data_IF_023906391481
#
_entry.id   IF_023906391481
#
_cell.length_a   1.000
_cell.length_b   1.000
_cell.length_c   1.000
_cell.angle_alpha   90.00
_cell.angle_beta   90.00
_cell.angle_gamma   90.00
#
_symmetry.space_group_name_H-M   'P 1'
#
loop_
_entity.id
_entity.type
_entity.pdbx_description
1 polymer ?
#
# COMPACT_ATOMS: atom_id res chain seq x y z
N UNK A 1 -25.86 -20.00 18.05
CA UNK A 1 -26.65 -18.91 17.76
C UNK A 1 -28.44 -18.88 17.71
N UNK A 2 -28.57 -19.40 16.89
CA UNK A 2 -30.05 -20.04 16.19
C UNK A 2 -30.75 -20.51 17.14
N UNK A 3 -30.28 -20.71 18.68
CA UNK A 3 -31.73 -21.06 19.52
C UNK A 3 -32.09 -20.19 20.61
N UNK A 4 -31.22 -18.91 20.51
CA UNK A 4 -31.35 -17.73 21.23
C UNK A 4 -32.25 -16.73 20.95
N UNK A 5 -32.21 -17.05 19.28
CA UNK A 5 -32.62 -16.42 18.45
C UNK A 5 -34.07 -16.85 18.06
N UNK A 6 -34.30 -18.08 18.29
CA UNK A 6 -35.69 -18.45 18.55
C UNK A 6 -36.30 -18.77 19.90
N UNK A 7 -35.71 -18.60 21.07
CA UNK A 7 -35.86 -18.17 22.16
C UNK A 7 -36.56 -17.02 22.08
N UNK A 8 -35.98 -15.68 21.64
CA UNK A 8 -36.27 -14.46 21.81
C UNK A 8 -37.63 -13.62 20.88
N UNK A 9 -37.32 -14.80 19.97
CA UNK A 9 -38.69 -14.46 19.35
C UNK A 9 -40.12 -15.17 19.70
N UNK A 10 -40.02 -16.68 20.54
CA UNK A 10 -41.09 -17.16 20.76
C UNK A 10 -41.55 -16.08 22.26
N UNK A 11 -40.62 -15.72 22.90
CA UNK A 11 -41.08 -14.27 24.26
C UNK A 11 -41.61 -13.26 23.39
N UNK A 12 -41.31 -12.71 21.89
CA UNK A 12 -42.04 -11.64 21.68
C UNK A 12 -43.44 -11.75 21.16
N UNK A 13 -43.33 -12.88 20.71
CA UNK A 13 -45.16 -13.87 20.17
C UNK A 13 -45.82 -14.19 21.30
N UNK A 14 -45.23 -14.12 22.36
CA UNK A 14 -46.21 -14.02 23.49
C UNK A 14 -46.44 -13.29 24.32
N UNK A 15 -46.04 -12.04 23.78
CA UNK A 15 -46.04 -10.54 24.74
C UNK A 15 -45.18 -10.68 25.84
N UNK A 16 -44.02 -11.68 25.80
CA UNK A 16 -42.95 -11.01 27.10
C UNK A 16 -42.05 -10.76 26.57
N UNK A 17 -42.09 -10.09 25.70
CA UNK A 17 -41.10 -9.21 25.10
C UNK A 17 -41.47 -7.87 24.06
N UNK A 18 -41.53 -6.85 24.61
CA UNK A 18 -41.62 -5.49 23.46
C UNK A 18 -40.72 -5.52 22.56
N UNK A 19 -40.86 -5.13 21.42
CA UNK A 19 -40.35 -4.67 20.00
C UNK A 19 -39.04 -4.11 20.67
N UNK A 20 -38.88 -3.49 21.46
CA UNK A 20 -37.76 -2.12 21.49
C UNK A 20 -36.73 -3.57 22.19
N UNK A 21 -37.10 -3.94 23.06
CA UNK A 21 -36.31 -5.19 23.82
C UNK A 21 -35.77 -6.52 22.99
N UNK A 22 -36.47 -6.77 22.20
CA UNK A 22 -36.31 -7.72 21.18
C UNK A 22 -35.06 -7.65 19.77
N UNK A 23 -35.14 -6.29 19.73
CA UNK A 23 -34.46 -5.45 18.65
C UNK A 23 -33.23 -4.84 19.49
N UNK A 24 -32.94 -5.08 21.20
CA UNK A 24 -31.99 -4.63 21.79
C UNK A 24 -31.16 -5.90 22.06
N UNK A 25 -32.18 -6.94 22.44
CA UNK A 25 -31.13 -8.25 22.53
C UNK A 25 -30.70 -8.90 21.27
N UNK A 26 -31.42 -9.38 20.63
CA UNK A 26 -30.73 -9.03 18.41
C UNK A 26 -29.24 -8.84 18.51
N UNK A 27 -29.25 -6.95 18.52
CA UNK A 27 -28.27 -6.53 18.61
C UNK A 27 -27.07 -6.77 19.40
N UNK A 28 -27.63 -7.04 20.61
CA UNK A 28 -26.26 -7.63 21.76
C UNK A 28 -25.68 -8.93 21.06
N UNK A 29 -26.78 -9.52 20.74
CA UNK A 29 -26.33 -11.08 19.81
C UNK A 29 -25.06 -10.97 18.77
N UNK A 30 -25.72 -9.99 18.03
CA UNK A 30 -24.50 -9.59 17.07
C UNK A 30 -22.81 -8.66 17.62
N UNK A 31 -23.22 -8.38 18.92
CA UNK A 31 -21.96 -7.61 19.28
C UNK A 31 -20.78 -8.82 20.01
N UNK A 32 -21.71 -9.77 20.50
CA UNK A 32 -21.19 -11.01 21.32
C UNK A 32 -20.70 -12.45 20.37
N UNK A 33 -21.20 -12.57 19.76
CA UNK A 33 -20.51 -13.25 18.23
C UNK A 33 -19.54 -12.15 17.70
N UNK A 34 -18.23 -11.98 18.04
CA UNK A 34 -17.32 -11.46 17.50
C UNK A 34 -17.40 -11.65 15.61
N UNK A 35 -18.27 -10.82 15.30
CA UNK A 35 -17.32 -10.11 13.77
C UNK A 35 -16.10 -9.36 14.70
N UNK A 36 -15.27 -9.99 14.46
CA UNK A 36 -13.73 -9.42 13.97
C UNK A 36 -14.51 -7.98 13.44
N UNK A 37 -14.86 -6.89 14.03
CA UNK A 37 -15.05 -5.74 13.33
C UNK A 37 -14.20 -6.19 11.91
N UNK A 38 -14.70 -5.91 10.72
CA UNK A 38 -13.97 -5.76 9.78
C UNK A 38 -13.35 -4.59 10.16
N UNK A 39 -12.16 -4.85 10.42
CA UNK A 39 -11.60 -3.12 11.10
C UNK A 39 -11.66 -2.17 10.09
N UNK A 40 -12.38 -1.36 10.12
CA UNK A 40 -13.17 -0.82 8.90
C UNK A 40 -12.24 0.13 8.09
N UNK A 41 -11.42 -0.40 6.75
CA UNK A 41 -10.74 -0.05 6.29
C UNK A 41 -10.43 1.29 6.86
N UNK A 42 -8.99 1.46 7.51
CA UNK A 42 -9.49 3.14 8.01
C UNK A 42 -8.48 3.76 7.03
N UNK A 43 -9.49 4.61 6.00
CA UNK A 43 -8.89 5.35 5.27
C UNK A 43 -7.39 5.79 5.15
N UNK A 44 -6.57 5.46 4.13
CA UNK A 44 -4.87 5.75 4.98
C UNK A 44 -4.88 6.93 4.88
N UNK A 45 -5.77 8.15 4.40
CA UNK A 45 -5.40 9.02 4.46
C UNK A 45 -4.62 9.40 3.11
N UNK A 46 -4.92 8.97 2.16
CA UNK A 46 -3.94 8.83 0.83
C UNK A 46 -4.57 7.71 0.16
N UNK A 47 -4.39 7.87 -1.27
CA UNK A 47 -5.01 6.83 -1.91
C UNK A 47 -3.90 6.48 -2.96
N UNK A 48 -3.71 5.79 -3.68
CA UNK A 48 -2.76 5.11 -4.78
C UNK A 48 -3.48 5.69 -6.28
N UNK A 49 -2.28 6.61 -7.29
CA UNK A 49 -2.97 7.38 -7.98
C UNK A 49 -2.52 6.60 -8.83
N UNK A 50 -0.84 5.93 -9.18
CA UNK A 50 -0.17 5.88 -10.42
C UNK A 50 1.00 4.79 -9.54
N UNK A 51 1.35 4.00 -10.75
CA UNK A 51 2.84 3.80 -11.15
C UNK A 51 4.04 4.63 -11.07
N UNK A 52 4.58 5.03 -10.12
CA UNK A 52 5.42 6.12 -10.48
C UNK A 52 6.52 6.05 -11.17
N UNK A 53 7.44 5.15 -10.65
CA UNK A 53 8.92 4.28 -11.67
C UNK A 53 8.97 3.07 -11.11
N UNK A 54 9.79 2.07 -12.08
CA UNK A 54 10.60 0.80 -11.80
C UNK A 54 11.94 1.19 -11.67
N UNK A 55 12.37 0.40 -10.33
CA UNK A 55 14.04 0.58 -10.27
C UNK A 55 14.27 -0.82 -10.83
N UNK A 56 15.30 -1.09 -11.56
CA UNK A 56 16.20 -1.95 -11.93
C UNK A 56 17.61 -2.04 -11.93
N UNK A 57 18.14 -3.07 -11.46
CA UNK A 57 19.42 -3.21 -11.86
C UNK A 57 20.17 -3.51 -13.03
N UNK A 58 21.45 -2.87 -13.23
CA UNK A 58 22.19 -3.02 -14.67
C UNK A 58 23.45 -2.79 -14.09
N UNK A 59 24.12 -3.64 -15.36
CA UNK A 59 25.78 -3.77 -15.41
C UNK A 59 26.35 -3.15 -15.93
N UNK A 60 25.45 -2.02 -16.45
CA UNK A 60 26.33 -1.00 -17.52
C UNK A 60 25.16 0.20 -18.12
N UNK A 61 25.85 1.10 -16.94
CA UNK A 61 25.05 2.55 -16.64
C UNK A 61 25.12 3.14 -18.16
N UNK A 62 25.67 3.44 -19.28
CA UNK A 62 25.84 4.06 -20.24
C UNK A 62 25.44 3.33 -21.32
N UNK A 63 25.25 2.13 -21.48
CA UNK A 63 24.94 1.19 -22.66
C UNK A 63 23.06 1.13 -22.18
N UNK A 64 22.71 1.37 -20.74
CA UNK A 64 20.98 1.35 -20.38
C UNK A 64 20.95 2.57 -21.11
N UNK A 65 21.74 3.41 -20.38
CA UNK A 65 20.90 4.89 -20.43
C UNK A 65 20.80 5.12 -22.12
N UNK A 66 21.75 4.70 -22.79
CA UNK A 66 21.85 4.85 -24.33
C UNK A 66 20.28 4.45 -24.57
N UNK A 67 19.78 2.92 -24.62
CA UNK A 67 19.23 1.88 -24.78
C UNK A 67 17.55 3.11 -24.72
N UNK A 68 17.09 3.28 -23.32
CA UNK A 68 16.30 4.10 -23.04
C UNK A 68 16.30 5.12 -23.86
N UNK A 69 16.93 6.40 -24.46
CA UNK A 69 17.01 7.44 -24.60
C UNK A 69 16.64 7.20 -25.80
N UNK A 70 17.45 6.10 -26.97
CA UNK A 70 17.76 5.73 -28.13
C UNK A 70 15.81 5.05 -28.75
N UNK A 71 15.45 4.08 -27.94
CA UNK A 71 14.67 3.82 -28.09
C UNK A 71 12.91 4.02 -27.49
N UNK A 72 13.31 4.87 -26.65
CA UNK A 72 11.62 5.10 -25.98
C UNK A 72 12.19 6.54 -26.33
N UNK A 73 13.13 7.31 -25.90
CA UNK A 73 12.69 9.04 -25.99
C UNK A 73 13.14 9.34 -25.13
N UNK A 74 13.30 9.01 -23.52
CA UNK A 74 14.05 8.91 -22.06
C UNK A 74 14.87 10.09 -22.66
N UNK A 75 14.98 11.17 -21.21
CA UNK A 75 15.64 12.09 -20.93
C UNK A 75 16.39 11.60 -19.64
N UNK A 76 17.40 12.41 -18.77
CA UNK A 76 18.06 11.78 -17.48
C UNK A 76 17.26 13.29 -16.73
N UNK A 77 16.56 12.59 -16.09
CA UNK A 77 15.61 13.49 -14.72
C UNK A 77 16.37 14.01 -13.86
N UNK A 78 16.94 13.03 -13.36
CA UNK A 78 18.13 12.90 -12.05
C UNK A 78 19.01 12.37 -12.17
N UNK A 79 20.19 12.70 -11.42
CA UNK A 79 21.26 11.31 -10.77
C UNK A 79 21.81 11.37 -9.32
N UNK A 80 22.15 9.79 -9.05
CA UNK A 80 22.79 10.08 -7.66
C UNK A 80 23.95 9.57 -7.89
N UNK A 81 25.29 9.70 -8.04
CA UNK A 81 26.21 9.53 -8.77
C UNK A 81 27.07 8.62 -7.55
N UNK A 82 27.17 9.28 -6.17
CA UNK A 82 27.90 8.33 -5.30
C UNK A 82 27.07 6.93 -5.41
N UNK A 83 25.97 6.43 -5.37
CA UNK A 83 25.06 5.39 -5.69
C UNK A 83 25.03 4.53 -6.81
N UNK A 84 25.70 5.46 -7.89
CA UNK A 84 25.68 5.07 -9.03
C UNK A 84 24.03 4.79 -9.97
N UNK A 85 22.98 6.06 -9.59
CA UNK A 85 21.65 5.46 -9.88
C UNK A 85 21.95 6.42 -10.70
N UNK A 86 20.91 6.47 -11.97
CA UNK A 86 20.79 7.32 -13.08
C UNK A 86 18.91 7.15 -13.24
N UNK A 87 17.89 8.10 -12.95
CA UNK A 87 16.83 8.02 -13.36
C UNK A 87 16.30 8.94 -14.57
N UNK A 88 15.36 7.69 -15.52
CA UNK A 88 15.04 8.12 -16.61
C UNK A 88 13.44 8.62 -16.70
N UNK A 89 13.06 9.51 -17.53
CA UNK A 89 11.83 9.52 -18.27
C UNK A 89 11.77 10.62 -18.87
N UNK A 90 10.18 11.21 -19.34
CA UNK A 90 10.07 12.61 -19.88
C UNK A 90 9.88 13.40 -19.04
N UNK A 91 9.33 13.51 -18.14
CA UNK A 91 8.92 14.88 -17.71
C UNK A 91 9.42 14.29 -15.79
N UNK A 92 8.82 13.00 -15.46
CA UNK A 92 8.91 12.63 -14.17
C UNK A 92 9.85 11.09 -14.25
N UNK A 93 10.32 10.55 -13.39
CA UNK A 93 11.01 9.17 -13.63
C UNK A 93 9.91 8.46 -13.94
N UNK A 94 10.36 7.20 -15.07
CA UNK A 94 9.91 6.88 -15.25
C UNK A 94 10.80 4.80 -14.87
N UNK A 95 12.02 5.04 -15.24
CA UNK A 95 12.81 3.85 -14.84
C UNK A 95 13.76 4.67 -13.93
N UNK A 96 14.65 3.93 -13.03
CA UNK A 96 15.70 4.11 -11.91
C UNK A 96 16.18 2.82 -12.60
N UNK A 97 17.82 3.21 -13.25
CA UNK A 97 18.79 2.29 -13.69
C UNK A 97 19.56 2.05 -12.64
N UNK A 98 19.95 1.21 -11.77
CA UNK A 98 21.05 1.42 -10.50
C UNK A 98 22.10 0.21 -10.97
N UNK A 99 23.77 0.67 -11.10
CA UNK A 99 24.46 -0.25 -11.20
C UNK A 99 24.72 -0.90 -10.21
N UNK A 100 24.27 -2.22 -10.13
CA UNK A 100 24.41 -3.44 -9.13
C UNK A 100 24.11 -4.28 -9.24
N UNK A 101 24.77 -5.77 -9.02
CA UNK A 101 24.69 -6.81 -9.22
C UNK A 101 23.61 -7.54 -7.83
N UNK A 102 23.12 -8.71 -8.61
CA UNK A 102 22.68 -9.15 -9.85
C UNK A 102 21.97 -8.45 -10.72
N UNK A 103 21.99 -8.32 -12.04
CA UNK A 103 21.35 -8.30 -13.12
C UNK A 103 20.00 -8.60 -13.45
N UNK A 104 19.09 -8.20 -14.41
CA UNK A 104 18.20 -8.36 -15.07
C UNK A 104 16.77 -8.48 -13.31
N UNK A 105 17.40 -7.90 -12.44
CA UNK A 105 16.59 -7.70 -11.26
C UNK A 105 15.56 -6.35 -11.23
N UNK A 106 14.30 -6.43 -11.32
CA UNK A 106 13.18 -5.18 -10.57
C UNK A 106 14.01 -5.39 -9.10
N UNK A 107 14.54 -4.05 -8.85
CA UNK A 107 15.05 -3.92 -7.01
C UNK A 107 13.68 -3.42 -6.41
N UNK A 108 13.00 -2.72 -6.97
CA UNK A 108 11.57 -2.61 -6.62
C UNK A 108 10.45 -1.14 -7.58
N UNK A 109 9.21 -1.67 -7.65
CA UNK A 109 8.77 -0.23 -8.13
C UNK A 109 8.03 0.27 -7.22
N UNK A 110 7.86 1.69 -7.63
CA UNK A 110 6.69 2.67 -7.32
C UNK A 110 5.70 3.09 -7.05
N UNK A 111 4.68 3.46 -5.95
CA UNK A 111 3.50 3.88 -5.83
C UNK A 111 3.62 5.46 -5.56
N UNK A 112 2.86 5.94 -6.44
CA UNK A 112 2.57 7.27 -6.69
C UNK A 112 1.61 7.46 -5.86
N UNK A 113 1.28 8.13 -4.45
CA UNK A 113 -0.12 8.37 -3.72
C UNK A 113 -0.24 10.11 -3.49
N UNK A 114 -1.15 10.01 -3.40
CA UNK A 114 -2.13 11.64 -3.08
C UNK A 114 -3.25 11.09 -2.05
N UNK A 115 -3.55 12.28 -1.07
CA UNK A 115 -2.07 13.20 -0.85
C UNK A 115 -0.98 12.67 0.52
N UNK A 116 0.43 12.82 -0.10
CA UNK A 116 1.60 12.36 0.83
C UNK A 116 1.53 13.08 1.97
N UNK A 117 1.36 12.32 3.21
CA UNK A 117 1.42 13.07 4.22
C UNK A 117 2.35 12.17 4.67
N UNK A 118 3.37 11.99 5.14
CA UNK A 118 4.44 11.26 5.77
C UNK A 118 4.35 10.42 7.11
N UNK A 119 3.47 11.58 8.03
CA UNK A 119 3.34 10.68 9.25
C UNK A 119 1.90 9.85 8.88
N UNK A 120 0.83 10.24 8.16
CA UNK A 120 -0.44 9.49 7.78
C UNK A 120 0.08 8.20 7.12
N UNK A 121 0.84 8.03 6.47
CA UNK A 121 1.49 7.36 5.27
C UNK A 121 2.17 6.27 6.53
N UNK A 122 3.19 7.00 7.07
CA UNK A 122 3.52 5.98 8.05
C UNK A 122 2.80 4.82 9.26
N UNK A 123 1.75 5.48 9.88
CA UNK A 123 0.82 4.98 10.47
C UNK A 123 -0.06 4.21 9.81
N UNK A 124 -0.26 4.22 8.97
CA UNK A 124 -1.12 3.14 8.20
C UNK A 124 -0.25 2.01 7.90
N UNK A 125 0.25 2.34 7.66
CA UNK A 125 1.55 1.58 7.29
C UNK A 125 1.72 0.23 8.61
N UNK A 126 2.44 1.23 9.65
CA UNK A 126 2.77 0.34 10.98
C UNK A 126 1.22 -0.27 11.06
N UNK A 127 -0.30 0.31 11.00
CA UNK A 127 -1.18 -0.33 11.63
C UNK A 127 -1.60 -1.52 10.82
N UNK A 128 -0.97 -2.03 9.71
CA UNK A 128 -1.14 -3.16 8.88
C UNK A 128 0.36 -3.85 9.19
N UNK A 129 1.28 -3.96 10.24
CA UNK A 129 1.99 -4.71 10.38
C UNK A 129 3.60 -4.45 9.60
N UNK A 130 3.66 -3.36 8.77
CA UNK A 130 4.80 -2.97 8.36
C UNK A 130 5.43 -2.40 9.09
N UNK A 131 6.71 -2.45 8.84
CA UNK A 131 7.89 -1.21 9.30
C UNK A 131 8.71 -0.53 8.03
N UNK A 132 8.28 1.16 7.52
CA UNK A 132 8.60 1.48 6.55
C UNK A 132 9.89 1.74 6.62
N UNK A 133 11.35 1.67 5.86
CA UNK A 133 12.59 1.97 5.74
C UNK A 133 12.25 3.74 5.23
N UNK A 134 13.09 4.56 6.04
CA UNK A 134 13.46 5.31 5.08
C UNK A 134 14.32 5.64 4.29
N UNK A 135 14.43 6.27 3.26
CA UNK A 135 15.53 5.76 1.76
C UNK A 135 15.74 7.19 1.48
N UNK A 136 17.00 7.75 1.09
CA UNK A 136 17.51 8.48 1.01
C UNK A 136 17.22 9.63 -0.06
N UNK A 137 16.41 9.18 -0.69
CA UNK A 137 15.67 9.76 -1.92
C UNK A 137 13.68 8.96 -1.50
N UNK A 138 12.65 10.41 -1.00
CA UNK A 138 11.69 11.01 -1.79
C UNK A 138 10.87 10.32 -1.43
N UNK A 139 11.09 8.72 -0.36
CA UNK A 139 9.74 8.32 -0.03
C UNK A 139 10.01 6.95 0.69
N UNK A 140 8.91 6.01 0.82
CA UNK A 140 9.51 4.79 2.12
C UNK A 140 9.37 3.74 1.25
N UNK A 141 10.22 2.56 2.00
CA UNK A 141 10.13 1.17 1.18
C UNK A 141 9.65 0.18 2.94
N UNK A 142 8.50 -0.84 1.48
CA UNK A 142 7.88 -1.79 2.35
C UNK A 142 8.30 -2.62 1.95
N UNK A 143 8.06 -4.23 2.46
CA UNK A 143 7.63 -5.13 1.96
C UNK A 143 6.51 -5.74 1.73
N UNK A 144 5.59 -6.17 0.17
CA UNK A 144 4.35 -6.92 0.19
C UNK A 144 4.52 -8.41 0.55
N UNK A 145 3.09 -8.68 0.79
CA UNK A 145 3.37 -10.06 1.10
C UNK A 145 4.04 -10.93 0.85
N UNK A 146 4.78 -11.11 -0.66
CA UNK A 146 5.45 -11.77 -1.24
C UNK A 146 7.30 -11.59 -0.90
N UNK A 147 7.42 -10.23 -0.29
CA UNK A 147 8.33 -10.21 -0.18
C UNK A 147 8.87 -9.02 -1.12
N UNK A 148 8.26 -8.78 -1.95
CA UNK A 148 8.87 -7.34 -2.96
C UNK A 148 8.81 -5.98 -2.18
N UNK A 149 9.94 -5.50 -2.86
CA UNK A 149 10.01 -4.14 -2.46
C UNK A 149 9.46 -3.15 -2.96
N UNK A 150 8.45 -2.20 -2.08
CA UNK A 150 7.68 -1.45 -2.97
C UNK A 150 7.87 -0.06 -2.56
N UNK A 151 8.13 0.72 -2.88
CA UNK A 151 8.37 2.45 -2.86
C UNK A 151 7.07 3.19 -2.74
N UNK A 152 6.96 3.81 -1.74
CA UNK A 152 5.39 4.76 -1.84
C UNK A 152 5.69 6.34 -1.69
N UNK A 153 5.72 7.14 -2.93
CA UNK A 153 6.09 8.62 -3.22
C UNK A 153 4.75 9.12 -3.44
N UNK A 154 5.08 10.61 -3.62
CA UNK A 154 4.27 11.57 -3.99
C UNK A 154 4.08 11.53 -5.35
N UNK A 155 2.90 11.48 -5.57
CA UNK A 155 2.19 11.29 -7.25
C UNK A 155 2.70 12.73 -8.27
#
# INVERSE_FOLDING_TARGET
MEAVISSMLKRFEKGALTRRELIQGLAMLTAASGTASAAGFQEAGFKATTIDHVSIQVSDLPRSIAFYQNVFGLSVVSEDKPNEIVRLGTTKTRVSLHHKSPTALVDHFAIGVDPFNKESVTRHLKQHGLNPEENIDAGFHVKDPEGIRVQIVQA
#
